data_IF_290040270077
#
_entry.id   IF_290040270077
#
_cell.length_a   1.000
_cell.length_b   1.000
_cell.length_c   1.000
_cell.angle_alpha   90.00
_cell.angle_beta   90.00
_cell.angle_gamma   90.00
#
_symmetry.space_group_name_H-M   'P 1'
#
loop_
_entity.id
_entity.type
_entity.pdbx_description
1 polymer ?
#
# COMPACT_ATOMS: atom_id res chain seq x y z
N UNK A 1 -1.42 -6.54 48.41
CA UNK A 1 -0.41 -4.77 47.84
C UNK A 1 0.16 -6.31 47.52
N UNK A 2 0.56 -6.95 46.98
CA UNK A 2 1.08 -7.65 45.57
C UNK A 2 0.21 -7.86 44.27
N UNK A 3 -1.26 -8.37 45.42
CA UNK A 3 -2.12 -8.05 44.15
C UNK A 3 -2.46 -6.93 43.17
N UNK A 4 -2.67 -5.63 44.18
CA UNK A 4 -2.71 -4.86 43.10
C UNK A 4 -1.53 -4.05 41.92
N UNK A 5 -0.28 -4.36 42.50
CA UNK A 5 1.16 -4.67 41.78
C UNK A 5 0.67 -5.82 40.56
N UNK A 6 -0.34 -6.92 40.60
CA UNK A 6 0.11 -7.86 39.34
C UNK A 6 -1.03 -7.59 38.82
N UNK A 7 -2.31 -7.12 39.15
CA UNK A 7 -3.33 -6.04 38.47
C UNK A 7 -2.88 -4.67 37.54
N UNK A 8 -2.66 -4.25 38.34
CA UNK A 8 -2.16 -2.90 37.65
C UNK A 8 -0.98 -3.39 36.20
N UNK A 9 0.20 -4.03 36.50
CA UNK A 9 1.24 -4.37 35.56
C UNK A 9 0.35 -5.17 34.36
N UNK A 10 -0.90 -5.92 34.97
CA UNK A 10 -1.37 -6.59 33.59
C UNK A 10 -2.09 -5.36 32.89
N UNK A 11 -2.94 -4.85 33.23
CA UNK A 11 -3.15 -3.76 32.96
C UNK A 11 -2.89 -2.56 31.93
N UNK A 12 -1.48 -2.56 32.28
CA UNK A 12 -0.79 -2.01 31.24
C UNK A 12 0.64 -2.62 30.28
N UNK A 13 -0.03 -4.06 30.54
CA UNK A 13 0.79 -5.16 29.62
C UNK A 13 -0.62 -5.12 28.34
N UNK A 14 -1.55 -5.38 29.15
CA UNK A 14 -2.82 -4.99 27.68
C UNK A 14 -2.76 -4.01 26.88
N UNK A 15 -2.78 -2.83 27.49
CA UNK A 15 -2.91 -1.29 26.82
C UNK A 15 -2.05 -1.58 25.80
N UNK A 16 -0.60 -1.96 26.06
CA UNK A 16 0.96 -1.75 25.36
C UNK A 16 0.56 -2.47 24.24
N UNK A 17 0.05 -3.72 24.63
CA UNK A 17 -0.03 -5.14 23.43
C UNK A 17 -1.17 -4.07 22.80
N UNK A 18 -2.78 -3.82 22.98
CA UNK A 18 -3.91 -3.20 22.14
C UNK A 18 -3.08 -2.04 20.96
N UNK A 19 -2.05 -1.15 21.80
CA UNK A 19 -1.64 -0.08 21.46
C UNK A 19 -0.75 -0.35 19.97
N UNK A 20 0.22 -1.78 20.21
CA UNK A 20 1.27 -1.62 19.47
C UNK A 20 0.71 -2.01 18.09
N UNK A 21 -0.44 -3.24 18.01
CA UNK A 21 -1.77 -3.88 17.65
C UNK A 21 -2.18 -2.59 16.50
N UNK A 22 -2.48 -1.71 17.22
CA UNK A 22 -3.43 -0.46 16.36
C UNK A 22 -2.39 -0.12 15.04
N UNK A 23 -1.10 0.31 15.83
CA UNK A 23 -0.21 1.51 15.66
C UNK A 23 1.00 0.51 14.59
N UNK A 24 1.12 -0.92 15.11
CA UNK A 24 1.94 -1.69 14.36
C UNK A 24 1.21 -1.63 12.66
N UNK A 25 -0.08 -2.08 12.47
CA UNK A 25 -0.89 -2.45 11.76
C UNK A 25 -1.61 -1.16 10.23
N UNK A 26 -0.59 -0.35 10.66
CA UNK A 26 -1.19 0.97 9.47
C UNK A 26 -0.77 0.22 8.21
N UNK A 27 -1.73 -0.12 7.66
CA UNK A 27 -2.32 -0.25 6.35
C UNK A 27 -1.49 0.86 5.39
N UNK A 28 -0.28 0.14 5.47
CA UNK A 28 0.73 1.63 4.12
C UNK A 28 0.06 1.36 2.92
N UNK A 29 -0.67 0.30 2.39
CA UNK A 29 -1.18 -0.08 1.17
C UNK A 29 -2.84 -0.21 1.48
N UNK A 30 -3.66 -0.04 0.28
CA UNK A 30 -4.80 -0.29 0.27
C UNK A 30 -4.73 -1.48 -0.94
N UNK A 31 -5.00 -2.63 -1.06
CA UNK A 31 -5.14 -3.43 -1.79
C UNK A 31 -5.85 -3.69 -2.97
N UNK A 32 -6.62 -2.72 -3.52
CA UNK A 32 -7.48 -2.03 -4.34
C UNK A 32 -6.70 -1.88 -5.41
N UNK A 33 -5.50 -1.22 -4.93
CA UNK A 33 -4.73 0.01 -5.71
C UNK A 33 -3.81 -1.55 -6.45
N UNK A 34 -3.22 -2.31 -5.88
CA UNK A 34 -2.42 -3.36 -6.38
C UNK A 34 -3.21 -4.06 -7.88
N UNK A 35 -4.73 -4.63 -7.24
CA UNK A 35 -5.54 -5.27 -8.02
C UNK A 35 -5.99 -4.09 -9.48
N UNK A 36 -6.02 -3.18 -9.10
CA UNK A 36 -5.99 -2.32 -10.28
C UNK A 36 -4.85 -2.08 -11.25
N UNK A 37 -3.72 -1.43 -10.59
CA UNK A 37 -2.46 -2.12 -11.49
C UNK A 37 -2.27 -3.14 -12.11
N UNK A 38 -2.39 -4.24 -11.40
CA UNK A 38 -2.25 -5.31 -12.27
C UNK A 38 -3.55 -5.74 -13.27
N UNK A 39 -4.38 -5.50 -13.39
CA UNK A 39 -5.75 -5.30 -14.06
C UNK A 39 -5.36 -4.54 -15.21
N UNK A 40 -4.98 -3.60 -15.26
CA UNK A 40 -4.39 -2.26 -15.92
C UNK A 40 -3.01 -2.60 -16.82
N UNK A 41 -2.26 -3.03 -16.66
CA UNK A 41 -1.23 -4.08 -17.12
C UNK A 41 -1.43 -5.75 -17.66
N UNK A 42 -2.35 -5.84 -17.25
CA UNK A 42 -2.90 -7.39 -18.19
C UNK A 42 -4.10 -7.00 -19.51
N UNK A 43 -4.63 -5.60 -18.94
CA UNK A 43 -5.11 -5.13 -20.48
C UNK A 43 -4.73 -3.74 -20.81
N UNK A 44 -3.38 -3.27 -21.60
CA UNK A 44 -3.29 -2.51 -22.53
C UNK A 44 -4.39 -1.27 -23.35
N UNK A 45 -4.14 0.21 -22.72
CA UNK A 45 -5.04 1.03 -22.99
C UNK A 45 -6.41 1.09 -21.64
N UNK A 46 -6.83 0.12 -20.76
CA UNK A 46 -7.37 0.41 -19.59
C UNK A 46 -7.10 1.33 -19.02
N UNK A 47 -8.54 2.22 -18.18
CA UNK A 47 -8.25 2.85 -17.00
C UNK A 47 -9.00 2.51 -16.10
N UNK A 48 -8.42 2.87 -14.95
CA UNK A 48 -9.86 2.34 -13.44
C UNK A 48 -9.45 3.62 -12.50
N UNK A 49 -10.30 3.85 -11.77
CA UNK A 49 -10.62 5.47 -10.71
C UNK A 49 -10.50 4.60 -10.00
N UNK A 50 -10.03 4.44 -8.59
CA UNK A 50 -9.98 3.95 -7.48
C UNK A 50 -9.48 5.38 -6.20
N UNK A 51 -10.09 5.26 -5.13
CA UNK A 51 -9.70 5.42 -4.13
C UNK A 51 -8.88 4.73 -3.08
N UNK A 52 -7.66 4.85 -2.95
CA UNK A 52 -6.88 4.46 -2.64
C UNK A 52 -5.13 4.97 -1.57
N UNK A 53 -4.23 4.09 -1.09
CA UNK A 53 -3.01 5.04 -0.54
C UNK A 53 -1.87 3.57 -0.84
N UNK A 54 -1.04 4.18 -1.38
CA UNK A 54 0.18 2.82 -1.27
C UNK A 54 1.74 4.10 -1.14
N UNK A 55 2.83 3.20 -0.82
CA UNK A 55 3.93 3.89 -1.08
C UNK A 55 4.86 3.77 -2.08
N UNK A 56 5.90 3.61 -2.71
CA UNK A 56 7.09 3.08 -3.75
C UNK A 56 8.01 3.05 -3.03
N UNK A 57 9.12 1.83 -2.77
CA UNK A 57 10.44 1.44 -3.00
C UNK A 57 11.13 1.51 -4.48
N UNK A 58 11.84 2.23 -4.51
CA UNK A 58 12.73 2.28 -6.48
C UNK A 58 13.63 1.18 -5.87
N UNK A 59 13.90 0.85 -6.63
CA UNK A 59 14.88 -0.22 -6.60
C UNK A 59 15.54 -0.50 -8.10
N UNK A 60 17.27 -1.03 -7.96
CA UNK A 60 17.67 -0.88 -9.66
C UNK A 60 16.93 -0.87 -10.98
N UNK A 61 16.44 -1.90 -11.28
CA UNK A 61 15.24 -2.15 -12.30
C UNK A 61 14.05 -2.26 -12.15
N UNK A 62 13.26 -2.03 -10.94
CA UNK A 62 12.09 -2.49 -10.64
C UNK A 62 11.39 -1.11 -9.57
N UNK A 63 10.42 -1.06 -9.79
CA UNK A 63 9.17 -0.31 -8.63
C UNK A 63 8.56 -1.55 -8.14
N UNK A 64 8.77 -1.13 -6.19
CA UNK A 64 7.98 -1.89 -5.44
C UNK A 64 6.92 -1.30 -4.90
N UNK A 65 5.91 -1.67 -5.66
CA UNK A 65 4.46 -1.10 -4.73
C UNK A 65 4.27 -1.70 -3.41
N UNK A 66 4.06 -1.13 -2.22
CA UNK A 66 4.00 -1.63 -1.04
C UNK A 66 2.64 -2.11 -0.65
N UNK A 67 1.67 -2.51 -1.88
CA UNK A 67 0.84 -3.42 -1.71
C UNK A 67 1.31 -4.96 -2.03
N UNK A 68 2.56 -5.46 -2.86
CA UNK A 68 3.32 -6.46 -2.88
C UNK A 68 3.15 -6.57 -4.22
N UNK A 69 3.40 -5.31 -5.12
CA UNK A 69 3.52 -5.53 -6.61
C UNK A 69 4.88 -5.62 -6.91
N UNK A 70 5.58 -6.04 -7.78
CA UNK A 70 6.67 -5.42 -8.39
C UNK A 70 6.34 -5.06 -9.68
N UNK A 71 6.74 -3.83 -10.49
CA UNK A 71 6.71 -3.30 -11.54
C UNK A 71 7.68 -3.13 -12.34
N UNK A 72 8.12 -3.42 -13.24
CA UNK A 72 9.26 -3.27 -14.32
C UNK A 72 9.00 -1.99 -14.87
N UNK A 73 10.76 -0.72 -14.48
CA UNK A 73 11.08 0.26 -14.57
C UNK A 73 10.49 0.59 -16.02
N UNK A 74 10.72 -0.19 -17.20
CA UNK A 74 10.59 0.06 -18.36
C UNK A 74 9.20 0.61 -18.25
N UNK A 75 8.00 -0.63 -17.41
CA UNK A 75 6.83 -0.19 -18.18
C UNK A 75 5.98 0.41 -17.04
N UNK A 76 6.84 1.99 -16.29
CA UNK A 76 6.77 2.58 -15.67
C UNK A 76 6.42 3.90 -16.86
N UNK A 77 5.59 4.61 -16.81
CA UNK A 77 5.39 6.31 -17.56
C UNK A 77 5.67 7.47 -16.69
N UNK A 78 4.88 7.19 -15.77
CA UNK A 78 5.10 8.12 -15.04
C UNK A 78 3.75 8.00 -13.25
N UNK A 79 3.92 8.16 -12.08
CA UNK A 79 3.26 8.69 -10.86
C UNK A 79 3.41 9.94 -10.13
N UNK A 80 2.36 10.29 -10.39
CA UNK A 80 2.32 11.40 -9.82
C UNK A 80 1.29 11.60 -8.50
N UNK A 81 0.41 10.50 -8.14
CA UNK A 81 -0.29 10.45 -6.43
C UNK A 81 0.14 8.90 -6.51
N UNK A 82 0.04 8.68 -4.99
CA UNK A 82 0.23 7.83 -4.10
C UNK A 82 -0.73 8.27 -3.12
N UNK A 83 -1.75 8.65 -3.04
CA UNK A 83 -2.47 8.89 -2.18
C UNK A 83 -3.86 9.46 -2.49
N UNK A 84 -5.31 9.33 -2.41
CA UNK A 84 -6.20 9.89 -2.26
C UNK A 84 -6.89 9.40 -3.54
N UNK A 85 -8.26 9.60 -4.35
CA UNK A 85 -8.39 9.63 -5.36
C UNK A 85 -7.89 9.63 -6.55
N UNK A 86 -7.48 8.42 -6.94
CA UNK A 86 -6.52 8.22 -8.42
C UNK A 86 -7.00 7.84 -9.46
N UNK A 87 -6.21 8.18 -10.55
CA UNK A 87 -6.83 7.13 -11.98
C UNK A 87 -5.06 6.39 -12.76
N UNK A 88 -6.18 5.05 -12.11
CA UNK A 88 -4.08 3.92 -12.44
C UNK A 88 -5.01 3.72 -13.95
N UNK A 89 -3.60 3.51 -14.66
CA UNK A 89 -4.21 3.44 -16.25
C UNK A 89 -2.92 2.91 -17.10
N UNK A 90 -3.03 1.85 -18.30
CA UNK A 90 -1.85 1.75 -19.17
C UNK A 90 -2.04 2.46 -19.99
N UNK A 91 -1.19 2.91 -21.30
CA UNK A 91 -1.02 3.31 -22.36
C UNK A 91 -0.91 1.80 -23.49
N UNK A 92 -1.32 1.91 -24.32
CA UNK A 92 -1.70 0.87 -25.39
C UNK A 92 -0.48 0.20 -25.62
N UNK A 93 0.63 0.83 -25.50
CA UNK A 93 2.13 0.40 -25.05
C UNK A 93 2.72 -0.66 -23.88
N UNK A 94 1.52 -0.78 -23.32
CA UNK A 94 1.75 -1.62 -21.73
C UNK A 94 2.37 -0.32 -20.63
N UNK A 95 2.52 0.75 -20.51
CA UNK A 95 3.22 1.83 -19.82
C UNK A 95 2.34 2.38 -18.84
N UNK A 96 2.06 1.81 -17.39
CA UNK A 96 1.48 2.29 -16.21
C UNK A 96 1.99 3.51 -16.01
N UNK A 97 0.71 4.36 -16.05
CA UNK A 97 0.45 6.06 -15.50
C UNK A 97 -0.18 5.84 -14.28
N UNK A 98 -0.12 6.23 -12.98
CA UNK A 98 -1.01 6.90 -11.84
C UNK A 98 -1.18 8.53 -11.74
N UNK A 99 -2.31 8.47 -11.75
CA UNK A 99 -2.42 10.43 -11.98
C UNK A 99 -3.67 10.71 -10.62
#
# INVERSE_FOLDING_TARGET
MIEEYLDLVAVMLMAATALSLIFGVQYISTPSVCQAVKLVLENPGSELRIYGRFEIRNYTDHLYITCGLWVPKDQVLTIEKTQGYMIIGSTAEGKLYIR
#
